data_IF_866128073977
#
_entry.id   IF_866128073977
#
_cell.length_a   1.000
_cell.length_b   1.000
_cell.length_c   1.000
_cell.angle_alpha   90.00
_cell.angle_beta   90.00
_cell.angle_gamma   90.00
#
_symmetry.space_group_name_H-M   'P 1'
#
loop_
_entity.id
_entity.type
_entity.pdbx_description
1 polymer ?
#
# COMPACT_ATOMS: atom_id res chain seq x y z
N UNK A 1 3.80 16.68 2.02
CA UNK A 1 4.00 15.61 3.63
C UNK A 1 5.00 14.41 2.70
N UNK A 2 5.68 13.86 3.63
CA UNK A 2 6.50 12.80 3.44
C UNK A 2 5.18 11.34 4.04
N UNK A 3 6.05 10.06 3.75
CA UNK A 3 5.26 8.91 3.98
C UNK A 3 4.89 8.85 5.69
N UNK A 4 5.83 9.16 6.24
CA UNK A 4 5.20 9.01 7.82
C UNK A 4 3.74 9.83 8.26
N UNK A 5 4.30 11.12 7.56
CA UNK A 5 3.32 12.11 7.90
C UNK A 5 1.74 11.59 6.74
N UNK A 6 1.70 11.01 5.83
CA UNK A 6 0.72 10.19 5.10
C UNK A 6 0.00 9.23 6.24
N UNK A 7 1.48 8.43 6.42
CA UNK A 7 0.97 6.98 6.95
C UNK A 7 0.19 7.36 8.72
N UNK A 8 0.21 8.48 9.35
CA UNK A 8 -0.37 8.56 10.31
C UNK A 8 -1.83 9.75 10.21
N UNK A 9 -1.63 10.21 9.00
CA UNK A 9 -3.02 10.98 8.73
C UNK A 9 -4.16 9.76 8.33
N UNK A 10 -3.69 8.81 7.60
CA UNK A 10 -4.63 7.61 7.52
C UNK A 10 -5.10 6.90 8.43
N UNK A 11 -4.89 6.95 9.60
CA UNK A 11 -5.22 6.44 11.14
C UNK A 11 -6.44 6.63 11.05
N UNK A 12 -6.91 7.99 10.62
CA UNK A 12 -8.32 8.12 11.22
C UNK A 12 -9.34 7.29 9.94
N UNK A 13 -8.52 7.33 8.65
CA UNK A 13 -9.21 6.15 7.68
C UNK A 13 -9.31 4.87 7.87
N UNK A 14 -8.93 4.26 8.45
CA UNK A 14 -8.30 2.97 8.47
C UNK A 14 -8.76 2.59 10.04
N UNK A 15 -10.29 1.66 9.83
CA UNK A 15 -10.46 1.41 11.60
C UNK A 15 -10.43 -0.40 11.68
N UNK A 16 -10.91 -1.31 10.76
CA UNK A 16 -10.92 -2.58 11.24
C UNK A 16 -10.43 -3.50 9.60
N UNK A 17 -10.15 -2.55 9.10
CA UNK A 17 -9.59 -3.39 7.62
C UNK A 17 -8.17 -3.66 7.97
N UNK A 18 -8.14 -4.87 7.00
CA UNK A 18 -7.09 -5.92 7.23
C UNK A 18 -5.89 -4.81 6.52
N UNK A 19 -4.71 -5.15 6.95
CA UNK A 19 -3.65 -4.06 6.13
C UNK A 19 -2.48 -5.29 6.38
N UNK A 20 -1.65 -5.07 4.62
CA UNK A 20 -0.63 -5.47 4.34
C UNK A 20 0.44 -4.00 4.28
N UNK A 21 1.55 -4.22 4.62
CA UNK A 21 2.42 -3.32 4.88
C UNK A 21 3.73 -3.91 3.87
N UNK A 22 4.30 -3.25 2.55
CA UNK A 22 5.36 -3.10 1.99
C UNK A 22 6.23 -3.55 3.18
N UNK A 23 7.75 -4.09 2.35
CA UNK A 23 8.68 -3.94 3.34
C UNK A 23 9.39 -3.17 4.00
N UNK A 24 10.18 -3.09 4.72
CA UNK A 24 11.51 -2.03 5.47
C UNK A 24 10.70 -0.91 6.16
N UNK A 25 11.34 0.45 5.82
CA UNK A 25 10.63 1.65 5.93
C UNK A 25 9.00 2.10 6.41
N UNK A 26 8.18 1.85 5.06
CA UNK A 26 6.90 1.42 5.18
C UNK A 26 6.36 1.56 6.22
N UNK A 27 6.85 -0.43 6.78
CA UNK A 27 6.24 -1.12 7.13
C UNK A 27 6.65 -1.02 9.07
N UNK A 28 7.78 -0.42 9.17
CA UNK A 28 8.82 0.58 10.72
C UNK A 28 8.00 1.62 11.24
N UNK A 29 7.33 2.63 10.04
CA UNK A 29 6.94 3.45 10.50
C UNK A 29 5.56 3.15 10.60
N UNK A 30 4.78 2.51 10.07
CA UNK A 30 3.34 2.35 10.28
C UNK A 30 3.30 1.22 11.67
N UNK A 31 4.11 0.47 12.05
CA UNK A 31 4.34 0.00 13.08
C UNK A 31 4.39 1.22 14.54
N UNK A 32 5.36 2.09 14.01
CA UNK A 32 5.73 2.64 15.11
C UNK A 32 4.39 3.82 15.30
N UNK A 33 3.29 4.35 14.19
CA UNK A 33 2.48 4.83 14.39
C UNK A 33 1.39 4.75 15.37
N UNK A 34 1.04 3.13 14.67
CA UNK A 34 -0.07 2.44 15.84
C UNK A 34 -0.14 0.93 15.09
N UNK A 35 0.34 -0.21 16.50
CA UNK A 35 0.38 -1.28 15.73
C UNK A 35 -0.91 -1.78 15.74
N UNK A 36 -1.30 -2.77 15.27
CA UNK A 36 -3.34 -3.42 15.30
C UNK A 36 -2.64 -4.77 14.78
N UNK A 37 -3.40 -5.66 15.67
CA UNK A 37 -3.86 -7.42 15.15
C UNK A 37 -3.96 -7.38 13.93
N UNK A 38 -4.24 -6.53 12.94
CA UNK A 38 -4.87 -6.70 11.71
C UNK A 38 -3.91 -5.62 10.77
N UNK A 39 -2.97 -5.72 11.24
CA UNK A 39 -1.30 -5.23 10.04
C UNK A 39 -0.21 -6.51 10.03
N UNK A 40 -0.11 -6.55 8.99
CA UNK A 40 0.77 -7.80 8.31
C UNK A 40 1.86 -6.79 7.41
N UNK A 41 2.98 -6.68 8.79
CA UNK A 41 4.41 -6.04 7.95
C UNK A 41 4.99 -7.06 7.66
N UNK A 42 5.28 -6.86 6.31
CA UNK A 42 6.15 -7.45 5.50
C UNK A 42 7.84 -7.31 5.75
N UNK A 43 8.55 -8.36 5.73
CA UNK A 43 10.20 -8.42 6.45
C UNK A 43 11.02 -8.50 4.55
N UNK A 44 10.52 -9.36 3.67
CA UNK A 44 11.22 -9.29 2.69
C UNK A 44 10.05 -9.25 1.53
N UNK A 45 10.71 -9.94 0.30
CA UNK A 45 9.91 -9.52 -0.73
C UNK A 45 9.16 -8.65 -1.96
N UNK A 46 9.94 -7.26 -1.23
CA UNK A 46 9.78 -6.26 -2.18
C UNK A 46 8.73 -6.75 -3.35
N UNK A 47 7.66 -5.97 -3.87
CA UNK A 47 6.61 -6.18 -4.92
C UNK A 47 5.80 -7.10 -4.79
N UNK A 48 5.78 -7.74 -3.48
CA UNK A 48 4.29 -8.99 -3.49
C UNK A 48 3.47 -8.12 -2.11
N UNK A 49 3.79 -7.02 -1.54
CA UNK A 49 2.25 -6.67 -1.29
C UNK A 49 0.85 -6.48 -1.32
N UNK A 50 1.21 -5.92 -2.42
CA UNK A 50 0.12 -6.05 -3.18
C UNK A 50 -0.92 -7.43 -3.89
N UNK A 51 0.00 -8.49 -4.38
CA UNK A 51 -0.08 -9.32 -4.24
C UNK A 51 -0.29 -10.57 -3.63
N UNK A 52 -0.04 -9.99 -1.97
CA UNK A 52 -0.76 -10.94 -0.76
C UNK A 52 -2.08 -10.32 -0.32
N UNK A 53 -1.98 -9.14 -0.30
CA UNK A 53 -3.00 -8.74 -0.05
C UNK A 53 -4.43 -8.96 -0.88
N UNK A 54 -4.22 -8.83 -2.15
CA UNK A 54 -4.90 -9.03 -3.24
C UNK A 54 -5.42 -11.01 -3.01
N UNK A 55 -4.24 -11.56 -2.93
CA UNK A 55 -4.85 -13.10 -2.73
C UNK A 55 -5.53 -13.38 -0.82
N UNK A 56 -5.63 -12.49 -0.03
CA UNK A 56 -6.18 -12.35 1.20
C UNK A 56 -7.61 -11.46 1.00
N UNK A 57 -7.83 -10.85 0.16
CA UNK A 57 -8.94 -9.82 -0.25
C UNK A 57 -10.08 -11.37 -0.72
N UNK A 58 -9.64 -12.02 -1.48
CA UNK A 58 -10.39 -13.50 -2.12
C UNK A 58 -10.90 -14.49 -1.11
N UNK A 59 -10.24 -14.59 -0.16
CA UNK A 59 -10.69 -15.41 1.20
C UNK A 59 -11.28 -15.00 2.07
N UNK A 60 -11.34 -13.83 2.35
CA UNK A 60 -12.35 -12.96 3.43
C UNK A 60 -13.03 -12.12 3.06
N UNK A 61 -14.27 -11.96 3.60
CA UNK A 61 -15.29 -10.64 3.91
C UNK A 61 -15.01 -9.38 3.84
N UNK A 62 -13.70 -9.26 5.24
CA UNK A 62 -13.33 -8.08 5.19
C UNK A 62 -12.56 -7.13 4.24
N UNK A 63 -13.07 -5.60 4.34
CA UNK A 63 -11.75 -5.31 3.29
C UNK A 63 -10.42 -5.18 3.94
N UNK A 64 -9.60 -5.23 2.50
CA UNK A 64 -8.11 -5.49 2.47
C UNK A 64 -7.47 -4.04 1.98
N UNK A 65 -6.46 -3.89 2.55
CA UNK A 65 -5.56 -2.44 1.80
C UNK A 65 -4.43 -2.99 1.87
N UNK A 66 -3.56 -3.21 0.72
CA UNK A 66 -2.63 -3.41 0.20
C UNK A 66 -1.75 -2.14 0.43
N UNK A 67 -0.83 -1.58 1.18
CA UNK A 67 0.58 -0.20 1.32
C UNK A 67 1.66 -0.64 0.53
N UNK A 68 1.76 -0.16 -0.36
CA UNK A 68 2.83 -0.46 -1.48
C UNK A 68 3.53 0.90 -1.91
N UNK A 69 5.13 0.74 -2.32
CA UNK A 69 5.35 1.46 -2.40
C UNK A 69 5.50 1.71 -4.45
N UNK A 70 5.83 2.90 -4.30
CA UNK A 70 5.94 3.16 -6.66
C UNK A 70 6.83 1.96 -6.76
N UNK A 71 8.35 2.38 -6.08
CA UNK A 71 9.54 0.89 -6.36
C UNK A 71 8.85 0.01 -6.53
N UNK A 72 8.66 -0.29 -5.58
CA UNK A 72 7.79 -2.15 -4.91
C UNK A 72 6.85 -2.46 -6.40
N UNK A 73 5.78 -1.95 -6.68
CA UNK A 73 4.49 -2.15 -7.83
C UNK A 73 5.83 -1.97 -9.17
N UNK A 74 6.30 -1.08 -9.40
CA UNK A 74 7.40 -0.95 -10.57
C UNK A 74 8.34 -2.98 -10.93
N UNK A 75 8.28 -3.16 -9.54
CA UNK A 75 9.18 -4.62 -9.52
C UNK A 75 8.14 -5.74 -9.91
N UNK A 76 6.57 -5.88 -9.73
CA UNK A 76 5.80 -6.21 -9.64
C UNK A 76 4.69 -5.79 -10.41
N UNK A 77 4.79 -5.26 -11.74
CA UNK A 77 3.23 -4.71 -12.48
C UNK A 77 2.17 -5.48 -12.64
N UNK A 78 2.71 -6.65 -12.65
CA UNK A 78 1.62 -7.75 -13.67
C UNK A 78 0.66 -8.18 -12.75
N UNK A 79 0.51 -7.68 -10.96
CA UNK A 79 0.00 -7.95 -9.95
C UNK A 79 -1.27 -6.97 -10.65
N UNK A 80 -0.99 -5.27 -11.05
CA UNK A 80 -2.50 -4.87 -11.54
C UNK A 80 -3.16 -5.90 -12.75
N UNK A 81 -2.98 -6.25 -13.46
CA UNK A 81 -3.73 -7.27 -14.38
C UNK A 81 -3.94 -8.05 -13.36
N UNK A 82 -3.84 -8.31 -12.77
CA UNK A 82 -4.61 -9.32 -11.71
C UNK A 82 -5.67 -8.94 -10.66
N UNK A 83 -5.71 -7.24 -10.66
CA UNK A 83 -6.00 -6.76 -9.81
C UNK A 83 -7.20 -6.10 -11.10
N UNK A 84 -7.01 -5.41 -11.65
CA UNK A 84 -8.21 -5.57 -12.80
C UNK A 84 -8.69 -6.78 -13.53
N UNK A 85 -8.57 -7.93 -13.77
CA UNK A 85 -9.66 -9.15 -13.79
C UNK A 85 -10.20 -9.82 -12.93
N UNK A 86 -9.47 -9.55 -11.20
CA UNK A 86 -9.87 -10.27 -10.47
C UNK A 86 -11.48 -8.94 -9.93
N UNK A 87 -10.85 -7.80 -9.38
CA UNK A 87 -12.01 -6.70 -9.25
C UNK A 87 -12.26 -7.28 -8.14
N UNK A 88 -12.05 -7.68 -6.97
CA UNK A 88 -12.24 -8.06 -5.97
C UNK A 88 -13.32 -6.83 -5.13
N UNK A 89 -14.73 -6.32 -4.79
CA UNK A 89 -14.98 -5.10 -4.13
C UNK A 89 -14.28 -4.85 -2.71
N UNK A 90 -13.34 -5.90 -2.34
CA UNK A 90 -13.27 -5.58 -0.72
C UNK A 90 -11.20 -5.09 -0.78
N UNK A 91 -11.17 -4.91 -2.02
CA UNK A 91 -9.42 -4.99 -1.80
C UNK A 91 -9.48 -3.28 -2.60
N UNK A 92 -8.06 -2.49 -2.06
CA UNK A 92 -7.67 -1.27 -2.52
C UNK A 92 -5.97 -1.64 -2.22
N UNK A 93 -5.79 -1.07 -3.38
CA UNK A 93 -4.14 -1.21 -3.56
C UNK A 93 -3.91 0.44 -3.21
N UNK A 94 -3.70 0.64 -2.18
CA UNK A 94 -2.81 2.45 -2.11
C UNK A 94 -1.24 2.20 -2.40
N UNK A 95 -0.78 2.93 -3.37
CA UNK A 95 0.35 3.20 -3.89
C UNK A 95 1.01 4.55 -3.30
N UNK A 96 2.15 3.63 -2.13
CA UNK A 96 2.78 5.58 -1.85
C UNK A 96 4.15 6.14 -2.77
N UNK A 97 3.42 6.75 -3.81
CA UNK A 97 4.66 7.29 -5.00
C UNK A 97 5.46 8.41 -4.20
N UNK A 98 6.48 8.12 -3.80
CA UNK A 98 7.20 9.13 -3.52
C UNK A 98 8.27 9.39 -4.50
N UNK A 99 8.36 9.12 -5.50
CA UNK A 99 9.20 8.62 -6.21
C UNK A 99 10.93 7.88 -6.11
N UNK A 100 10.79 7.68 -5.44
CA UNK A 100 12.24 7.21 -4.71
C UNK A 100 12.49 5.93 -4.01
N UNK A 101 13.30 5.07 -4.32
CA UNK A 101 14.16 4.22 -3.29
C UNK A 101 14.61 4.23 -2.09
N UNK A 102 13.50 5.12 -1.26
CA UNK A 102 14.14 5.70 0.21
C UNK A 102 15.11 4.86 0.75
N UNK A 103 14.98 3.52 1.12
CA UNK A 103 15.55 2.72 1.93
C UNK A 103 17.30 2.43 1.20
N UNK A 104 17.58 2.65 0.21
CA UNK A 104 18.77 2.24 -0.20
C UNK A 104 19.39 3.28 -1.15
N UNK A 105 19.61 4.21 -0.64
CA UNK A 105 19.96 5.59 -0.72
C UNK A 105 19.21 6.99 -2.08
N UNK A 106 17.84 6.69 -1.92
CA UNK A 106 16.70 7.57 -2.22
C UNK A 106 17.35 7.82 -3.92
N UNK A 107 17.79 6.61 -4.50
CA UNK A 107 17.33 6.85 -6.08
C UNK A 107 16.19 7.05 -6.60
N UNK A 108 16.00 7.47 -7.52
CA UNK A 108 14.94 7.78 -8.17
C UNK A 108 14.25 6.67 -8.69
N UNK A 109 13.03 6.21 -8.99
CA UNK A 109 12.34 5.24 -9.50
C UNK A 109 11.90 6.04 -10.83
N UNK A 110 11.21 4.83 -11.71
CA UNK A 110 11.19 5.65 -12.86
C UNK A 110 9.34 6.22 -12.56
N UNK A 111 9.10 6.47 -11.58
CA UNK A 111 7.70 7.06 -11.55
C UNK A 111 7.98 8.91 -11.58
N UNK A 112 9.05 9.11 -10.98
CA UNK A 112 9.84 10.32 -11.20
C UNK A 112 10.40 10.62 -12.59
N UNK A 113 9.94 10.12 -13.54
CA UNK A 113 10.30 10.13 -14.76
C UNK A 113 9.05 9.97 -15.48
N UNK A 114 8.97 9.28 -16.60
CA UNK A 114 8.16 8.80 -17.86
C UNK A 114 7.07 8.02 -17.45
N UNK A 115 7.20 7.04 -16.30
CA UNK A 115 6.35 6.04 -16.18
C UNK A 115 4.88 6.28 -15.34
N UNK A 116 4.20 6.37 -15.52
CA UNK A 116 2.81 6.91 -15.06
C UNK A 116 1.96 5.54 -14.62
N UNK A 117 1.78 5.27 -13.01
CA UNK A 117 1.36 4.11 -12.62
C UNK A 117 -0.19 3.67 -12.56
N UNK A 118 -0.88 5.32 -12.70
CA UNK A 118 -1.84 5.29 -13.66
C UNK A 118 -2.26 5.02 -14.22
N UNK A 119 -1.33 5.15 -15.56
CA UNK A 119 -1.91 4.46 -16.67
C UNK A 119 -1.42 3.55 -17.01
N UNK A 120 -0.44 2.79 -16.05
CA UNK A 120 -0.27 1.31 -15.80
C UNK A 120 -1.14 0.47 -15.66
N UNK A 121 -2.19 0.90 -14.93
CA UNK A 121 -3.35 0.78 -13.67
C UNK A 121 -4.30 0.68 -14.42
N UNK A 122 -4.95 1.72 -15.48
CA UNK A 122 -5.77 1.63 -16.10
C UNK A 122 -5.16 0.58 -17.10
N UNK A 123 -4.46 0.43 -18.11
CA UNK A 123 -4.02 -0.07 -19.43
C UNK A 123 -3.93 -1.79 -19.02
N UNK A 124 -3.94 -1.87 -17.68
CA UNK A 124 -3.97 -3.09 -17.02
C UNK A 124 -5.41 -3.62 -16.70
N UNK A 125 -6.32 -2.80 -16.86
CA UNK A 125 -8.32 -3.22 -16.78
C UNK A 125 -8.32 -2.79 -15.13
N UNK A 126 -7.68 -1.78 -14.62
CA UNK A 126 -8.41 -1.40 -13.13
C UNK A 126 -9.00 -0.53 -13.36
N UNK A 127 -10.66 -0.38 -12.94
CA UNK A 127 -11.41 0.59 -13.64
C UNK A 127 -11.36 1.83 -12.70
N UNK A 128 -10.67 1.56 -11.52
CA UNK A 128 -11.28 2.57 -10.42
C UNK A 128 -9.69 2.96 -9.78
N UNK A 129 -8.74 4.34 -10.58
CA UNK A 129 -7.67 4.44 -10.14
C UNK A 129 -7.79 5.82 -9.88
N UNK A 130 -7.15 6.09 -8.97
CA UNK A 130 -7.31 7.06 -8.11
C UNK A 130 -6.12 7.92 -8.11
N UNK A 131 -5.47 8.63 -8.50
CA UNK A 131 -4.14 9.40 -8.48
C UNK A 131 -4.62 10.94 -7.80
N UNK A 132 -3.99 11.42 -6.62
CA UNK A 132 -3.97 12.45 -5.91
C UNK A 132 -2.37 12.98 -4.78
N UNK A 133 -2.93 14.31 -4.39
CA UNK A 133 -1.66 14.20 -3.24
C UNK A 133 -1.97 13.67 -2.15
N UNK A 134 -0.87 13.64 -1.34
CA UNK A 134 -0.64 13.05 -0.08
C UNK A 134 -1.77 13.42 0.88
N UNK A 135 -2.00 14.84 1.05
CA UNK A 135 -3.33 15.29 1.67
C UNK A 135 -4.93 15.01 0.93
N UNK A 136 -4.81 14.83 -0.31
CA UNK A 136 -6.34 14.35 -0.44
C UNK A 136 -6.50 12.66 0.05
N UNK A 137 -5.42 11.99 0.47
CA UNK A 137 -5.34 10.48 0.52
C UNK A 137 -6.33 9.97 1.27
N UNK A 138 -6.61 10.40 2.38
CA UNK A 138 -7.45 9.85 3.23
C UNK A 138 -8.65 9.80 2.88
N UNK A 139 -8.80 11.27 2.33
CA UNK A 139 -10.26 10.96 1.62
C UNK A 139 -10.97 10.04 0.77
N UNK A 140 -9.93 9.94 0.04
CA UNK A 140 -9.77 9.16 -1.68
C UNK A 140 -9.76 7.69 -0.77
N UNK A 141 -8.83 7.21 0.39
CA UNK A 141 -9.06 6.23 0.81
C UNK A 141 -10.42 5.74 1.32
N UNK A 142 -10.78 6.66 2.35
CA UNK A 142 -12.10 6.40 2.86
C UNK A 142 -13.39 6.05 1.87
N UNK A 143 -13.78 7.02 0.83
CA UNK A 143 -14.27 7.12 -0.63
C UNK A 143 -14.05 5.24 -1.08
N UNK A 144 -12.81 4.62 -1.00
CA UNK A 144 -12.53 3.33 -2.10
C UNK A 144 -13.16 2.40 -0.76
N UNK A 145 -12.89 2.27 0.68
CA UNK A 145 -12.95 1.75 1.34
C UNK A 145 -14.56 1.90 1.61
N UNK A 146 -15.45 2.74 1.79
CA UNK A 146 -16.95 2.70 1.65
C UNK A 146 -17.97 2.12 0.26
N UNK A 147 -17.13 2.25 -0.81
CA UNK A 147 -17.60 1.28 -1.90
C UNK A 147 -17.58 0.13 -2.06
N UNK A 148 -18.70 -0.66 -1.51
CA UNK A 148 -18.57 -1.95 -1.64
C UNK A 148 -19.00 -3.07 -3.26
N UNK A 149 -18.82 -2.49 -3.90
CA UNK A 149 -18.96 -2.89 -5.63
C UNK A 149 -17.90 -2.90 -6.28
N UNK A 150 -16.73 -2.06 -5.82
CA UNK A 150 -15.60 -1.70 -6.47
C UNK A 150 -14.34 -1.85 -5.73
N UNK A 151 -13.29 -2.78 -6.99
CA UNK A 151 -11.73 -2.32 -6.01
C UNK A 151 -11.10 -1.12 -6.85
N UNK A 152 -10.63 -0.68 -6.04
CA UNK A 152 -9.20 0.70 -6.16
C UNK A 152 -7.83 0.64 -6.42
N UNK A 153 -7.48 1.36 -7.34
CA UNK A 153 -5.76 1.72 -7.02
C UNK A 153 -5.65 3.31 -6.55
N UNK A 154 -5.23 3.26 -5.39
CA UNK A 154 -4.99 4.99 -5.12
C UNK A 154 -3.78 4.96 -4.78
N UNK A 155 -2.97 6.15 -5.74
CA UNK A 155 -2.01 6.30 -5.84
C UNK A 155 -1.72 7.77 -5.51
N UNK A 156 -1.18 7.58 -4.39
CA UNK A 156 -0.64 9.05 -3.52
C UNK A 156 0.29 9.91 -3.97
N UNK A 157 0.86 10.57 -4.49
CA UNK A 157 1.63 11.36 -4.51
C UNK A 157 2.37 12.16 -3.53
N UNK A 158 3.58 11.74 -3.05
CA UNK A 158 4.25 12.45 -1.66
C UNK A 158 5.65 12.81 -2.10
N UNK A 159 6.01 13.61 -1.34
CA UNK A 159 7.83 13.89 -1.10
C UNK A 159 8.27 12.96 -0.62
N UNK A 160 9.61 12.66 -1.11
CA UNK A 160 11.04 11.62 -1.11
C UNK A 160 11.30 12.16 0.34
N UNK A 161 11.94 11.59 1.40
CA UNK A 161 12.20 11.55 3.02
C UNK A 161 12.02 10.52 3.52
N UNK A 162 12.63 10.45 4.42
CA UNK A 162 12.68 9.55 5.45
C UNK A 162 12.99 10.31 7.03
N UNK A 163 12.13 9.37 8.05
CA UNK A 163 12.15 9.75 9.71
C UNK A 163 13.05 8.53 9.95
N UNK A 164 13.65 9.07 11.31
CA UNK A 164 15.12 8.21 11.83
C UNK A 164 14.16 7.39 12.91
N UNK A 165 14.03 5.77 12.12
CA UNK A 165 12.97 4.85 12.79
C UNK A 165 14.08 3.76 13.37
N UNK A 166 13.60 2.99 14.56
CA UNK A 166 13.91 1.33 14.89
C UNK A 166 13.22 0.45 13.91
N UNK A 167 13.97 -0.79 13.75
CA UNK A 167 13.21 -1.97 13.15
C UNK A 167 12.22 -2.12 13.96
N UNK A 168 10.91 -2.96 13.76
CA UNK A 168 10.28 -3.64 14.43
C UNK A 168 10.89 -4.98 15.51
N UNK A 169 10.63 -4.82 16.79
CA UNK A 169 11.12 -5.70 17.13
C UNK A 169 10.58 -7.18 17.54
N UNK A 170 9.73 -7.42 16.53
CA UNK A 170 9.00 -8.20 16.16
C UNK A 170 9.85 -9.63 15.41
N UNK A 171 10.12 -11.08 15.58
CA UNK A 171 10.18 -11.31 14.78
C UNK A 171 9.70 -12.31 13.93
N UNK A 172 9.72 -12.64 12.59
CA UNK A 172 9.18 -13.42 11.55
C UNK A 172 7.85 -14.15 11.88
N UNK A 173 8.04 -15.18 13.13
CA UNK A 173 7.33 -15.82 13.49
C UNK A 173 5.88 -14.79 14.11
N UNK A 174 6.24 -14.40 14.88
CA UNK A 174 5.47 -13.27 15.23
C UNK A 174 4.40 -12.50 14.60
N UNK A 175 5.22 -12.04 13.45
CA UNK A 175 4.60 -10.90 12.61
C UNK A 175 3.46 -11.63 11.77
N UNK A 176 3.99 -12.82 11.09
CA UNK A 176 3.25 -14.01 10.46
C UNK A 176 2.06 -14.29 11.14
N UNK A 177 1.81 -14.46 12.75
CA UNK A 177 0.94 -14.83 13.63
C UNK A 177 -0.14 -13.86 14.01
N UNK A 178 0.47 -12.53 13.69
CA UNK A 178 -0.38 -11.07 14.03
C UNK A 178 -2.07 -11.12 12.69
N UNK A 179 -2.01 -11.55 11.79
CA UNK A 179 -3.35 -11.71 10.75
C UNK A 179 -3.73 -12.93 11.04
N UNK A 180 -4.70 -12.59 12.28
CA UNK A 180 -5.93 -13.86 12.62
C UNK A 180 -6.58 -13.03 12.01
N UNK A 181 -7.23 -14.30 10.71
CA UNK A 181 -8.38 -14.21 9.90
C UNK A 181 -9.26 -14.80 10.85
#
# INVERSE_FOLDING_TARGET
MNRFELLNLLQSAIQDELVVCNIGLPSQELYKINDRPNYFYMLGSMGLASSIGLGLSLAVDKNVISIDGDGSVLMNMNTLATIGNRAPSNYTLLIVDNGSYGSTGDQKTFTNERTSLKDVAIGAGCDNVIECSGEETSANLKKALDDKNNSYVVISKIKSGNVPIKPIPLNAVTILSLIHI
#
